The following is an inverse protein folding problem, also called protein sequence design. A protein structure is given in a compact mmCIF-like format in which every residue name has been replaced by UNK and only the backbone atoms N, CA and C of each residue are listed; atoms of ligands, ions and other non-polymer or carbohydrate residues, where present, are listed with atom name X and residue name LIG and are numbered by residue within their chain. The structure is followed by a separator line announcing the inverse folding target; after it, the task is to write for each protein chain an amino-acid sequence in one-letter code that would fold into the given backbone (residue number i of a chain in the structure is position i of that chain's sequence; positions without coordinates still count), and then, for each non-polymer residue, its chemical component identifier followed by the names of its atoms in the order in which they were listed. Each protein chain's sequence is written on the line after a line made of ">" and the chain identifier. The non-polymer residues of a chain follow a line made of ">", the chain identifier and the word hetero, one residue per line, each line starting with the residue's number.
data_IF_339175865651
#
_entry.id   IF_339175865651
#
_cell.length_a   1.000
_cell.length_b   1.000
_cell.length_c   1.000
_cell.angle_alpha   90.00
_cell.angle_beta   90.00
_cell.angle_gamma   90.00
#
_symmetry.space_group_name_H-M   'P 1'
#
loop_
_entity.id
_entity.type
_entity.pdbx_description
1 polymer ?
#
# COMPACT_ATOMS: atom_id res chain seq x y z
N UNK A 1 -28.69 -31.96 59.10
CA UNK A 1 -29.73 -32.69 58.42
C UNK A 1 -30.46 -31.20 58.41
N UNK A 2 -30.77 -31.04 57.41
CA UNK A 2 -31.66 -30.44 57.00
C UNK A 2 -31.62 -29.77 55.64
N UNK A 3 -32.53 -30.38 54.98
CA UNK A 3 -32.88 -30.31 53.42
C UNK A 3 -33.86 -29.80 53.16
N UNK A 4 -34.09 -28.32 52.40
CA UNK A 4 -35.14 -27.67 51.97
C UNK A 4 -34.31 -27.51 50.52
N UNK A 5 -35.30 -28.46 49.32
CA UNK A 5 -35.41 -28.50 48.02
C UNK A 5 -36.16 -27.27 47.60
N UNK A 6 -36.44 -26.32 46.60
CA UNK A 6 -36.59 -26.82 45.33
C UNK A 6 -35.80 -25.65 44.21
N UNK A 7 -35.91 -26.44 43.39
CA UNK A 7 -35.31 -25.66 41.82
C UNK A 7 -36.43 -25.46 41.01
N UNK A 8 -37.32 -24.52 40.88
CA UNK A 8 -38.08 -24.29 39.74
C UNK A 8 -37.10 -23.63 38.40
N UNK A 9 -37.34 -24.94 37.45
CA UNK A 9 -36.69 -24.16 35.80
C UNK A 9 -37.76 -23.61 35.77
N UNK A 10 -37.50 -21.96 34.85
CA UNK A 10 -38.16 -21.65 33.89
C UNK A 10 -37.76 -22.24 32.42
N UNK A 11 -38.47 -22.23 31.90
CA UNK A 11 -37.72 -22.83 30.41
C UNK A 11 -37.39 -21.75 29.31
N UNK A 12 -37.12 -22.22 28.28
CA UNK A 12 -36.54 -21.77 27.23
C UNK A 12 -37.31 -21.45 26.14
N UNK A 13 -37.25 -20.10 25.47
CA UNK A 13 -37.96 -19.38 24.02
C UNK A 13 -37.28 -17.78 24.51
N UNK A 14 -36.95 -17.59 23.65
CA UNK A 14 -36.62 -17.79 22.06
C UNK A 14 -35.73 -16.08 21.17
N UNK A 15 -35.29 -16.40 20.48
CA UNK A 15 -35.03 -15.38 19.67
C UNK A 15 -33.09 -15.36 19.54
N UNK A 16 -32.74 -15.68 18.96
CA UNK A 16 -31.53 -15.56 18.56
C UNK A 16 -31.45 -14.55 17.27
N UNK A 17 -31.53 -13.11 18.22
CA UNK A 17 -31.32 -11.69 17.12
C UNK A 17 -29.74 -11.67 18.19
N UNK A 18 -28.98 -12.17 17.63
CA UNK A 18 -27.30 -11.65 17.27
C UNK A 18 -27.40 -11.05 15.79
N UNK A 19 -28.13 -9.77 15.83
CA UNK A 19 -28.16 -9.24 14.60
C UNK A 19 -26.33 -8.51 14.72
N UNK A 20 -25.84 -9.57 13.34
CA UNK A 20 -24.24 -9.21 13.38
C UNK A 20 -24.63 -8.03 12.74
N UNK A 21 -24.38 -7.18 13.51
CA UNK A 21 -23.65 -5.37 13.36
C UNK A 21 -22.28 -5.73 12.26
N UNK A 22 -22.75 -6.43 10.82
CA UNK A 22 -21.80 -6.17 9.86
C UNK A 22 -21.29 -4.72 10.28
N UNK A 23 -20.33 -4.58 10.56
CA UNK A 23 -19.58 -3.08 10.00
C UNK A 23 -18.79 -3.54 9.02
N UNK A 24 -19.42 -3.33 7.74
CA UNK A 24 -18.79 -3.30 6.49
C UNK A 24 -18.70 -1.88 6.56
N UNK A 25 -17.41 -1.35 6.99
CA UNK A 25 -16.59 -0.46 7.44
C UNK A 25 -15.63 -0.46 5.79
N UNK A 26 -16.32 0.16 4.81
CA UNK A 26 -15.71 0.62 3.65
C UNK A 26 -14.68 1.03 4.28
N UNK A 27 -13.06 0.79 3.76
CA UNK A 27 -11.48 1.52 4.04
C UNK A 27 -12.16 3.02 3.37
N UNK A 28 -12.24 4.15 4.26
CA UNK A 28 -11.87 5.30 4.28
C UNK A 28 -10.43 5.46 3.27
N UNK A 29 -10.46 5.82 2.21
CA UNK A 29 -9.54 6.21 1.98
C UNK A 29 -8.99 7.97 2.27
N UNK A 30 -8.27 7.83 3.09
CA UNK A 30 -7.99 9.18 4.13
C UNK A 30 -7.04 9.82 2.96
N UNK A 31 -7.64 11.06 2.68
CA UNK A 31 -7.06 12.20 1.96
C UNK A 31 -5.69 13.16 3.04
N UNK A 32 -4.82 13.45 2.43
CA UNK A 32 -3.59 13.51 3.06
C UNK A 32 -3.33 15.36 2.74
N UNK A 33 -2.98 16.78 3.04
CA UNK A 33 -2.70 17.62 2.75
C UNK A 33 -1.49 18.23 2.17
N UNK A 34 -0.31 16.71 2.32
CA UNK A 34 0.93 16.22 1.82
C UNK A 34 1.34 15.45 1.83
N UNK A 35 2.21 15.34 1.10
CA UNK A 35 2.90 13.90 0.66
C UNK A 35 3.69 13.63 2.24
N UNK A 36 4.00 12.38 2.76
CA UNK A 36 4.62 12.16 3.85
C UNK A 36 5.83 12.48 3.51
N UNK A 37 6.53 12.45 5.22
CA UNK A 37 8.14 12.73 4.58
C UNK A 37 8.83 11.18 4.26
N UNK A 38 8.28 10.52 4.99
CA UNK A 38 8.59 8.63 4.67
C UNK A 38 8.88 8.54 3.07
N UNK A 39 7.77 8.97 1.98
CA UNK A 39 8.23 8.83 0.79
C UNK A 39 8.67 10.17 0.14
N UNK A 40 8.81 11.33 0.61
CA UNK A 40 9.20 12.02 0.16
C UNK A 40 10.94 12.24 -0.65
N UNK A 41 11.18 12.80 -2.06
CA UNK A 41 12.61 12.33 -2.18
C UNK A 41 12.94 11.89 -3.48
N UNK A 42 13.95 12.06 -4.08
CA UNK A 42 14.83 10.96 -5.62
C UNK A 42 14.05 9.68 -5.28
N UNK A 43 13.65 8.82 -6.27
CA UNK A 43 13.21 7.36 -6.32
C UNK A 43 13.86 6.98 -7.85
N UNK A 44 14.25 5.88 -8.09
CA UNK A 44 14.74 5.45 -9.56
C UNK A 44 14.20 3.79 -9.53
N UNK A 45 13.23 3.52 -10.63
CA UNK A 45 13.51 2.31 -10.77
C UNK A 45 14.28 2.19 -12.40
N UNK A 46 14.73 0.98 -12.41
CA UNK A 46 15.20 0.38 -13.76
C UNK A 46 14.28 -0.52 -14.42
N UNK A 47 13.41 -0.35 -15.21
CA UNK A 47 12.62 -0.95 -15.90
C UNK A 47 13.74 -2.25 -17.18
N UNK A 48 13.95 -3.31 -16.87
CA UNK A 48 14.45 -4.35 -17.49
C UNK A 48 14.06 -3.99 -19.26
N UNK A 49 14.38 -4.76 -19.99
CA UNK A 49 14.30 -4.86 -21.42
C UNK A 49 12.67 -5.83 -21.20
N UNK A 50 11.57 -5.24 -21.68
CA UNK A 50 10.12 -6.50 -21.78
C UNK A 50 9.75 -5.86 -23.54
N UNK A 51 9.04 -7.16 -24.20
CA UNK A 51 8.92 -7.24 -25.25
C UNK A 51 9.11 -6.27 -26.39
N UNK A 52 9.86 -6.27 -26.74
CA UNK A 52 10.66 -5.24 -27.91
C UNK A 52 10.57 -3.62 -27.22
N UNK A 53 10.85 -3.59 -26.07
CA UNK A 53 11.11 -1.88 -25.08
C UNK A 53 12.41 -1.82 -25.36
N UNK A 54 12.99 -0.80 -24.91
CA UNK A 54 14.36 -0.57 -24.43
C UNK A 54 14.36 -0.24 -22.92
N UNK A 55 15.27 -0.81 -22.57
CA UNK A 55 15.44 -0.55 -21.05
C UNK A 55 15.44 0.65 -20.99
N UNK A 56 14.84 1.19 -19.72
CA UNK A 56 15.10 2.39 -19.49
C UNK A 56 14.76 2.59 -17.73
N UNK A 57 15.12 3.75 -17.26
CA UNK A 57 15.19 4.72 -16.11
C UNK A 57 13.85 5.19 -15.25
N UNK A 58 12.91 4.82 -14.84
CA UNK A 58 12.45 5.83 -14.10
C UNK A 58 13.02 6.73 -13.33
N UNK A 59 12.60 8.03 -13.20
CA UNK A 59 12.77 8.95 -12.15
C UNK A 59 11.99 9.30 -11.77
N UNK A 60 11.23 9.36 -10.13
CA UNK A 60 10.36 10.22 -9.55
C UNK A 60 11.19 11.26 -8.34
N UNK A 61 10.71 12.34 -8.68
CA UNK A 61 10.80 13.35 -7.44
C UNK A 61 9.60 13.55 -6.39
N UNK A 62 9.14 13.16 -5.71
CA UNK A 62 8.37 13.59 -4.64
C UNK A 62 8.70 14.62 -3.53
N UNK A 63 8.02 15.76 -3.54
CA UNK A 63 8.18 16.97 -3.00
C UNK A 63 6.77 16.96 -1.97
N UNK A 64 7.17 18.07 -0.90
CA UNK A 64 5.67 18.26 0.06
C UNK A 64 4.37 18.36 -0.75
N UNK A 65 4.34 19.41 -2.14
CA UNK A 65 2.91 19.73 -2.58
C UNK A 65 2.93 19.38 -4.14
N UNK A 66 4.06 18.30 -4.37
CA UNK A 66 4.27 18.14 -5.75
C UNK A 66 5.16 16.72 -6.38
N UNK A 67 4.78 16.30 -7.39
CA UNK A 67 5.37 15.18 -7.46
C UNK A 67 6.03 15.50 -9.44
N UNK A 68 7.30 14.98 -9.53
CA UNK A 68 7.91 14.85 -11.07
C UNK A 68 7.68 13.75 -11.71
N UNK A 69 7.67 13.01 -12.67
CA UNK A 69 8.20 11.64 -13.01
C UNK A 69 8.76 11.87 -14.74
N UNK A 70 9.54 11.19 -14.78
CA UNK A 70 10.50 11.05 -16.01
C UNK A 70 10.59 9.83 -16.41
N UNK A 71 9.71 9.41 -17.21
CA UNK A 71 9.44 8.00 -17.80
C UNK A 71 9.18 8.25 -19.15
N UNK A 72 10.23 6.92 -19.99
CA UNK A 72 10.26 6.70 -21.33
C UNK A 72 10.29 8.26 -22.22
N UNK A 73 11.05 8.66 -21.26
CA UNK A 73 11.14 10.28 -22.43
C UNK A 73 10.63 11.68 -22.06
N UNK A 74 9.49 11.25 -21.37
CA UNK A 74 8.46 12.11 -20.86
C UNK A 74 8.80 12.63 -19.41
N UNK A 75 8.46 13.91 -19.55
CA UNK A 75 8.22 14.51 -17.78
C UNK A 75 7.17 14.93 -17.53
N UNK A 76 6.84 14.41 -16.84
CA UNK A 76 4.89 14.76 -16.10
C UNK A 76 5.11 15.30 -14.68
N UNK A 77 4.56 16.44 -14.57
CA UNK A 77 5.01 17.57 -13.32
C UNK A 77 3.06 17.99 -13.18
N UNK A 78 3.02 17.78 -11.73
CA UNK A 78 2.04 17.16 -10.59
C UNK A 78 2.18 18.53 -9.70
N UNK A 79 1.53 19.60 -9.47
CA UNK A 79 1.24 20.72 -8.84
C UNK A 79 0.12 20.87 -8.44
N UNK A 80 -0.36 21.69 -7.64
CA UNK A 80 -1.68 23.01 -7.49
C UNK A 80 -2.50 21.46 -7.08
N UNK A 81 -3.71 21.93 -8.05
CA UNK A 81 -5.36 21.13 -7.91
C UNK A 81 -4.30 19.44 -8.49
N UNK A 82 -3.77 19.49 -9.46
CA UNK A 82 -3.46 18.31 -10.57
C UNK A 82 -2.50 17.35 -8.97
N UNK A 83 -2.16 17.49 -7.99
CA UNK A 83 -1.60 16.80 -7.00
C UNK A 83 -2.24 16.75 -5.50
N UNK A 84 -2.07 15.59 -5.45
CA UNK A 84 -3.39 15.24 -4.45
C UNK A 84 -2.44 13.93 -3.76
N UNK A 85 -3.14 13.95 -2.18
CA UNK A 85 -2.47 12.74 -1.56
C UNK A 85 -3.38 11.78 -0.83
N UNK A 86 -3.90 10.42 -1.68
CA UNK A 86 -4.73 9.87 -1.11
C UNK A 86 -3.88 8.61 -0.02
N UNK A 87 -4.36 8.42 1.05
CA UNK A 87 -3.32 6.73 2.07
C UNK A 87 -5.07 6.05 1.68
N UNK A 88 -4.32 4.79 1.84
CA UNK A 88 -4.92 3.72 1.75
C UNK A 88 -4.16 2.51 2.63
N UNK A 89 -5.06 1.60 3.20
CA UNK A 89 -3.86 0.35 3.62
C UNK A 89 -4.10 -0.66 3.26
N UNK A 90 -3.02 -1.28 2.69
CA UNK A 90 -3.51 -2.75 2.57
C UNK A 90 -2.16 -3.81 3.20
N UNK A 91 -2.93 -5.04 3.49
CA UNK A 91 -1.99 -6.45 4.46
C UNK A 91 -1.22 -7.27 3.22
N UNK A 92 0.02 -6.89 3.17
CA UNK A 92 0.86 -7.86 2.09
C UNK A 92 1.32 -8.18 2.67
N UNK A 93 1.67 -9.81 2.09
CA UNK A 93 2.93 -10.73 2.20
C UNK A 93 3.80 -10.42 1.24
N UNK A 94 5.28 -10.20 1.06
CA UNK A 94 6.11 -10.28 -0.11
C UNK A 94 6.85 -11.72 0.94
N UNK A 95 7.20 -12.81 -0.22
CA UNK A 95 8.00 -13.56 -0.76
C UNK A 95 9.53 -12.94 0.55
N UNK A 96 10.03 -14.00 1.15
CA UNK A 96 11.21 -13.68 2.18
C UNK A 96 10.34 -12.67 3.44
N UNK A 97 9.54 -12.13 3.56
CA UNK A 97 8.96 -11.56 4.69
C UNK A 97 8.10 -11.66 5.28
N UNK A 98 7.90 -11.04 6.42
CA UNK A 98 6.18 -11.33 7.59
C UNK A 98 4.83 -10.73 6.68
N UNK A 99 4.11 -11.28 6.44
CA UNK A 99 2.79 -10.53 6.79
C UNK A 99 3.44 -8.68 7.64
N UNK A 100 2.78 -7.79 7.24
CA UNK A 100 2.80 -6.14 7.69
C UNK A 100 1.60 -5.57 6.64
N UNK A 101 1.82 -4.26 7.51
CA UNK A 101 0.44 -3.30 6.63
C UNK A 101 1.36 -2.19 6.16
N UNK A 102 0.93 -1.92 5.07
CA UNK A 102 1.29 -0.98 4.13
C UNK A 102 0.52 -0.14 3.87
N UNK A 103 0.73 1.52 4.32
CA UNK A 103 0.19 2.75 3.82
C UNK A 103 0.64 3.14 2.53
N UNK A 104 -0.28 3.17 1.71
CA UNK A 104 -0.11 3.45 0.55
C UNK A 104 -0.64 4.94 -0.32
N UNK A 105 -0.02 5.64 -0.55
CA UNK A 105 -0.21 6.79 -1.01
C UNK A 105 -0.38 6.88 -2.47
N UNK A 106 -1.48 7.41 -3.13
CA UNK A 106 -1.53 8.14 -4.53
C UNK A 106 -1.39 9.55 -4.18
N UNK A 107 -0.66 9.52 -5.53
CA UNK A 107 0.35 11.29 -5.55
C UNK A 107 -0.24 12.04 -6.61
N UNK A 108 -1.20 11.88 -7.17
CA UNK A 108 -2.47 12.78 -8.26
C UNK A 108 -4.00 12.40 -7.98
N UNK A 109 -4.31 13.64 -8.33
CA UNK A 109 -5.90 13.70 -8.13
C UNK A 109 -6.65 13.35 -9.53
N UNK A 110 -6.25 12.74 -11.02
CA UNK A 110 -6.97 12.22 -11.42
C UNK A 110 -6.38 11.21 -12.52
N UNK A 111 -6.76 10.33 -12.99
CA UNK A 111 -6.36 8.88 -13.81
C UNK A 111 -5.76 7.59 -13.30
N UNK A 112 -5.45 6.48 -13.50
CA UNK A 112 -5.16 5.74 -13.20
C UNK A 112 -3.84 5.65 -12.51
N UNK A 113 -3.20 6.20 -11.65
CA UNK A 113 -2.32 6.22 -11.18
C UNK A 113 -1.59 5.22 -10.12
N UNK A 114 -0.64 5.13 -10.07
CA UNK A 114 0.07 4.02 -9.11
C UNK A 114 0.39 4.43 -7.67
N UNK A 115 -0.15 3.62 -6.07
CA UNK A 115 -0.34 4.02 -5.24
C UNK A 115 1.48 3.74 -4.81
N UNK A 116 1.97 4.63 -3.59
CA UNK A 116 3.27 4.14 -3.25
C UNK A 116 3.28 3.76 -1.45
N UNK A 117 3.71 2.85 -1.23
CA UNK A 117 4.35 2.53 0.54
C UNK A 117 5.99 2.82 0.61
N UNK A 118 6.00 3.32 1.71
CA UNK A 118 7.37 3.51 2.20
C UNK A 118 7.77 2.06 2.59
N UNK A 119 9.04 1.43 2.53
CA UNK A 119 9.33 0.09 3.16
C UNK A 119 10.75 0.01 3.68
N UNK A 120 11.46 -0.72 4.36
CA UNK A 120 12.38 -0.75 4.67
C UNK A 120 12.96 -2.66 4.54
N UNK A 121 13.90 -2.89 3.54
CA UNK A 121 14.17 -4.42 3.10
C UNK A 121 15.62 -4.31 2.22
N UNK A 122 16.30 -5.51 2.10
CA UNK A 122 17.23 -5.76 1.42
C UNK A 122 17.49 -6.01 -0.45
N UNK A 123 18.18 -4.72 -0.43
CA UNK A 123 18.13 -4.84 -2.31
C UNK A 123 19.86 -4.05 -2.39
N UNK A 124 20.23 -4.63 -2.78
CA UNK A 124 21.83 -4.91 -3.07
C UNK A 124 22.37 -5.66 -2.07
N UNK A 125 21.54 -6.36 -1.39
CA UNK A 125 22.63 -6.87 -0.56
C UNK A 125 22.60 -6.14 0.47
N UNK A 126 21.92 -4.38 1.20
CA UNK A 126 22.01 -3.82 2.08
C UNK A 126 20.44 -3.59 2.44
N UNK A 127 20.25 -3.48 3.89
CA UNK A 127 18.54 -2.82 4.41
C UNK A 127 18.84 -1.66 3.84
N UNK A 128 17.69 -1.18 3.14
CA UNK A 128 17.79 0.13 2.22
C UNK A 128 15.92 0.92 2.78
N UNK A 129 15.66 2.29 3.04
CA UNK A 129 14.83 2.58 2.82
C UNK A 129 14.28 2.76 0.85
N UNK A 130 13.04 2.02 0.52
CA UNK A 130 12.64 2.31 -0.91
C UNK A 130 11.59 2.61 -0.55
N UNK A 131 10.41 2.82 -1.89
CA UNK A 131 9.41 3.12 -2.31
C UNK A 131 8.99 1.61 -3.19
N UNK A 132 8.28 0.72 -2.61
CA UNK A 132 7.20 0.18 -3.11
C UNK A 132 5.67 0.72 -3.65
N UNK A 133 5.80 0.25 -5.29
CA UNK A 133 4.42 0.54 -5.84
C UNK A 133 3.59 -0.30 -5.62
N UNK A 134 1.84 0.09 -5.63
CA UNK A 134 0.69 -0.36 -5.57
C UNK A 134 0.86 -2.03 -6.30
N UNK A 135 0.90 -3.34 -5.70
CA UNK A 135 0.61 -4.23 -6.89
C UNK A 135 -0.43 -4.03 -8.11
N UNK A 136 -0.33 -4.45 -8.63
CA UNK A 136 -1.47 -4.53 -9.87
C UNK A 136 -1.40 -6.02 -10.31
N UNK A 137 -0.23 -6.71 -11.34
CA UNK A 137 -0.26 -7.72 -11.38
C UNK A 137 0.85 -8.38 -11.84
N UNK A 138 1.40 -9.32 -11.10
CA UNK A 138 2.65 -10.02 -11.58
C UNK A 138 3.89 -9.25 -10.43
N UNK A 139 5.13 -9.20 -10.15
CA UNK A 139 6.12 -8.46 -9.15
C UNK A 139 5.71 -6.91 -9.02
N UNK A 140 6.02 -7.09 -8.11
CA UNK A 140 5.50 -5.15 -7.28
C UNK A 140 7.36 -4.24 -7.44
N UNK A 141 6.85 -3.52 -8.23
CA UNK A 141 8.44 -2.60 -8.69
C UNK A 141 9.21 -2.03 -7.32
N UNK A 142 10.12 -2.02 -7.33
CA UNK A 142 11.13 -1.49 -5.99
C UNK A 142 11.43 0.02 -6.49
N UNK A 143 11.65 1.01 -6.07
CA UNK A 143 12.34 2.35 -6.19
C UNK A 143 13.10 2.54 -5.03
N UNK A 144 13.87 3.26 -5.64
CA UNK A 144 15.37 3.02 -4.70
C UNK A 144 15.88 4.60 -4.14
N UNK A 145 16.37 5.07 -3.49
CA UNK A 145 16.98 6.29 -4.09
C UNK A 145 18.19 6.38 -4.48
N UNK A 146 19.04 5.72 -4.92
CA UNK A 146 20.55 5.53 -6.01
C UNK A 146 19.77 4.69 -7.06
N UNK A 147 20.77 4.97 -8.44
CA UNK A 147 20.03 4.95 -9.66
C UNK A 147 20.68 3.12 -9.52
N UNK A 148 19.20 2.17 -9.99
CA UNK A 148 19.99 1.02 -9.63
C UNK A 148 20.47 0.63 -10.94
N UNK A 149 21.13 -0.47 -11.12
CA UNK A 149 22.10 -1.47 -12.27
C UNK A 149 21.44 -1.91 -12.82
N UNK A 150 20.15 -2.68 -12.20
CA UNK A 150 19.27 -3.86 -12.65
C UNK A 150 18.01 -3.64 -12.16
N UNK A 151 16.84 -4.53 -12.46
CA UNK A 151 15.46 -4.59 -12.15
C UNK A 151 15.66 -4.86 -10.59
N UNK A 152 14.85 -4.05 -9.78
CA UNK A 152 14.49 -4.29 -8.52
C UNK A 152 12.54 -4.56 -8.49
N UNK A 153 12.34 -6.02 -7.74
CA UNK A 153 10.77 -6.13 -7.76
C UNK A 153 10.81 -7.31 -6.64
N UNK A 154 9.62 -7.35 -5.85
CA UNK A 154 9.19 -8.41 -5.01
C UNK A 154 8.12 -8.69 -5.45
N UNK A 155 8.15 -9.95 -5.15
CA UNK A 155 6.10 -10.90 -5.59
C UNK A 155 5.85 -10.89 -3.81
N UNK A 156 4.75 -10.86 -4.05
CA UNK A 156 3.74 -10.97 -2.86
C UNK A 156 2.12 -11.36 -3.04
N UNK A 157 1.92 -11.86 -2.09
CA UNK A 157 0.03 -12.08 -1.94
C UNK A 157 -0.96 -11.17 -0.96
N UNK A 158 -1.22 -10.60 -1.65
CA UNK A 158 -2.52 -9.52 -0.95
C UNK A 158 -3.33 -10.86 -0.26
N UNK A 159 -3.10 -10.15 1.04
CA UNK A 159 -4.09 -10.66 2.35
C UNK A 159 -5.32 -10.39 2.67
N UNK A 160 -5.95 -9.41 1.79
CA UNK A 160 -7.02 -8.54 1.93
C UNK A 160 -7.16 -7.52 2.53
N UNK A 161 -7.20 -6.20 1.90
CA UNK A 161 -7.78 -4.62 3.16
C UNK A 161 -8.29 -5.15 4.06
N UNK A 162 -7.78 -4.92 5.32
CA UNK A 162 -8.21 -4.78 6.68
C UNK A 162 -8.71 -3.73 6.95
N UNK A 163 -9.96 -3.44 7.16
CA UNK A 163 -10.77 -2.17 7.57
C UNK A 163 -10.84 -2.27 9.00
N UNK A 164 -10.03 -1.22 9.79
CA UNK A 164 -10.44 -0.59 10.81
C UNK A 164 -11.01 0.83 10.81
#
# INVERSE_FOLDING_TARGET
>A
MNLKRIILGILATSGMALGLVGNNQASANKQLKSAPVSIRGTWYHFYGKYYGTRAHMNKMVIGKHSLTEYSNGHTYYYKGSKFGVDQYRETIRYNGYKKHYYYFHHLVTFGDTPAYAPAHMKVAGKYRHVLLESPQQGPTPIYTRFKPSKVYQISGHYLGSYFY
#
